data_IF_930963209558
#
_entry.id   IF_930963209558
#
_cell.length_a   1.000
_cell.length_b   1.000
_cell.length_c   1.000
_cell.angle_alpha   90.00
_cell.angle_beta   90.00
_cell.angle_gamma   90.00
#
_symmetry.space_group_name_H-M   'P 1'
#
loop_
_entity.id
_entity.type
_entity.pdbx_description
1 polymer ?
#
# COMPACT_ATOMS: atom_id res chain seq x y z
N UNK A 1 9.37 0.50 -52.74
CA UNK A 1 9.45 -0.81 -51.51
C UNK A 1 8.44 0.39 -50.40
N UNK A 2 7.45 -0.38 -50.06
CA UNK A 2 6.58 -1.44 -49.79
C UNK A 2 6.89 -2.61 -49.37
N UNK A 3 6.64 -1.94 -47.78
CA UNK A 3 6.21 -2.95 -46.69
C UNK A 3 4.93 -2.48 -46.01
N UNK A 4 3.75 -3.51 -45.89
CA UNK A 4 2.43 -2.91 -46.06
C UNK A 4 2.43 -3.67 -44.46
N UNK A 5 1.95 -3.08 -43.72
CA UNK A 5 0.61 -3.87 -43.25
C UNK A 5 0.64 -5.09 -41.85
N UNK A 6 0.22 -4.48 -40.32
CA UNK A 6 -0.96 -5.02 -39.63
C UNK A 6 -1.29 -4.59 -39.03
N UNK A 7 -3.16 -4.22 -38.73
CA UNK A 7 -3.90 -3.73 -37.77
C UNK A 7 -4.60 -5.39 -37.48
N UNK A 8 -4.30 -5.30 -36.48
CA UNK A 8 -4.90 -6.74 -35.40
C UNK A 8 -6.36 -6.12 -34.89
N UNK A 9 -6.98 -5.86 -35.25
CA UNK A 9 -8.53 -5.31 -34.51
C UNK A 9 -8.63 -6.53 -33.82
N UNK A 10 -8.62 -6.56 -32.19
CA UNK A 10 -9.51 -7.17 -31.28
C UNK A 10 -11.08 -6.96 -31.29
N UNK A 11 -11.47 -7.88 -31.25
CA UNK A 11 -13.23 -8.26 -31.18
C UNK A 11 -13.41 -8.23 -29.75
N UNK A 12 -14.27 -7.48 -29.15
CA UNK A 12 -14.63 -7.62 -28.37
C UNK A 12 -16.02 -8.24 -28.26
N UNK A 13 -16.50 -9.46 -27.28
CA UNK A 13 -17.44 -9.77 -27.44
C UNK A 13 -18.40 -9.67 -26.61
N UNK A 14 -19.31 -8.84 -26.64
CA UNK A 14 -20.30 -8.99 -25.21
C UNK A 14 -21.17 -10.16 -25.09
N UNK A 15 -20.99 -10.57 -23.69
CA UNK A 15 -22.19 -11.46 -23.62
C UNK A 15 -23.00 -10.96 -22.85
N UNK A 16 -24.02 -10.90 -23.16
CA UNK A 16 -25.42 -10.54 -22.50
C UNK A 16 -26.13 -11.66 -21.55
N UNK A 17 -26.24 -11.38 -20.32
CA UNK A 17 -26.66 -12.35 -19.48
C UNK A 17 -28.31 -12.11 -19.56
N UNK A 18 -29.04 -12.38 -19.46
CA UNK A 18 -30.49 -11.97 -19.05
C UNK A 18 -31.18 -12.71 -18.29
N UNK A 19 -31.68 -11.75 -17.26
CA UNK A 19 -32.15 -12.00 -15.57
C UNK A 19 -33.23 -12.41 -16.50
N UNK A 20 -33.62 -13.73 -15.49
CA UNK A 20 -35.12 -13.96 -15.10
C UNK A 20 -35.92 -13.80 -13.69
N UNK A 21 -36.72 -12.68 -13.93
CA UNK A 21 -37.35 -12.69 -12.55
C UNK A 21 -38.34 -13.39 -12.60
N UNK A 22 -38.93 -14.59 -11.02
CA UNK A 22 -40.04 -15.24 -11.17
C UNK A 22 -40.11 -15.36 -9.73
N UNK A 23 -41.23 -15.17 -8.74
CA UNK A 23 -42.00 -15.38 -7.86
C UNK A 23 -41.97 -14.51 -6.40
N UNK A 24 -43.51 -14.04 -6.42
CA UNK A 24 -44.13 -13.41 -5.43
C UNK A 24 -43.88 -14.33 -3.91
N UNK A 25 -43.63 -13.64 -2.91
CA UNK A 25 -43.75 -13.98 -1.45
C UNK A 25 -43.53 -13.46 -0.67
N UNK A 26 -44.95 -12.66 0.48
CA UNK A 26 -45.08 -11.74 1.56
C UNK A 26 -44.16 -11.26 2.27
N UNK A 27 -44.50 -9.86 2.34
CA UNK A 27 -43.76 -9.61 3.97
C UNK A 27 -44.39 -10.05 5.02
N UNK A 28 -43.42 -9.65 6.01
CA UNK A 28 -43.90 -9.76 7.27
C UNK A 28 -42.96 -8.29 8.09
N UNK A 29 -44.34 -7.62 8.56
CA UNK A 29 -43.88 -6.07 9.47
C UNK A 29 -42.60 -6.16 9.84
N UNK A 30 -42.54 -4.99 10.37
CA UNK A 30 -41.09 -4.29 10.77
C UNK A 30 -41.04 -4.30 12.34
N UNK A 31 -39.90 -4.95 13.10
CA UNK A 31 -39.41 -4.80 14.19
C UNK A 31 -38.13 -3.60 13.88
N UNK A 32 -38.65 -2.39 14.75
CA UNK A 32 -37.52 -1.63 15.07
C UNK A 32 -37.14 -2.11 16.41
N UNK A 33 -35.17 -2.74 15.72
CA UNK A 33 -34.58 -2.98 17.25
C UNK A 33 -33.36 -2.22 16.95
N UNK A 34 -32.41 -1.74 17.50
CA UNK A 34 -31.12 -0.58 17.71
C UNK A 34 -30.15 -1.35 16.82
N UNK A 35 -29.34 -0.83 15.75
CA UNK A 35 -28.31 -0.98 15.06
C UNK A 35 -27.44 -1.67 16.40
N UNK A 36 -26.95 -2.97 15.87
CA UNK A 36 -25.82 -3.41 16.65
C UNK A 36 -24.65 -2.91 16.74
N UNK A 37 -24.02 -3.07 17.41
CA UNK A 37 -22.58 -2.07 17.34
C UNK A 37 -21.87 -3.37 16.44
N UNK A 38 -21.15 -2.67 15.13
CA UNK A 38 -20.18 -3.82 14.69
C UNK A 38 -19.74 -4.86 14.94
N UNK A 39 -19.70 -5.74 14.66
CA UNK A 39 -19.11 -7.02 15.42
C UNK A 39 -17.71 -6.85 14.85
N UNK A 40 -16.81 -6.88 16.04
CA UNK A 40 -15.38 -7.34 16.28
C UNK A 40 -15.22 -8.09 15.33
N UNK A 41 -14.16 -8.41 14.06
CA UNK A 41 -13.43 -9.76 13.57
C UNK A 41 -12.70 -9.81 14.53
N UNK A 42 -13.28 -10.58 14.73
CA UNK A 42 -11.75 -11.45 15.99
C UNK A 42 -11.17 -11.96 14.58
N UNK A 43 -9.64 -11.60 15.08
CA UNK A 43 -8.28 -12.18 14.13
C UNK A 43 -8.64 -13.95 13.69
N UNK A 44 -9.16 -13.76 12.38
CA UNK A 44 -9.01 -15.16 11.83
C UNK A 44 -7.30 -15.45 11.89
N UNK A 45 -6.90 -16.52 11.41
CA UNK A 45 -6.09 -16.85 11.14
C UNK A 45 -5.44 -16.28 9.61
N UNK A 46 -4.72 -15.54 9.63
CA UNK A 46 -4.03 -14.89 8.15
C UNK A 46 -2.80 -15.83 7.93
N UNK A 47 -2.52 -16.14 6.78
CA UNK A 47 -1.44 -16.34 6.38
C UNK A 47 -0.49 -15.57 5.92
N UNK A 48 0.64 -16.01 5.85
CA UNK A 48 1.62 -14.52 5.10
C UNK A 48 0.93 -14.66 3.50
N UNK A 49 0.82 -15.31 2.76
CA UNK A 49 0.41 -15.25 1.31
C UNK A 49 -0.56 -14.70 0.77
N UNK A 50 -1.37 -14.18 1.54
CA UNK A 50 -2.67 -13.56 1.46
C UNK A 50 -2.64 -11.92 2.16
N UNK A 51 -1.52 -11.32 2.62
CA UNK A 51 -1.78 -9.84 3.13
C UNK A 51 -1.36 -9.05 1.80
N UNK A 52 -2.66 -7.90 1.52
CA UNK A 52 -2.55 -7.08 0.83
C UNK A 52 -2.42 -5.89 2.18
N UNK A 53 -1.68 -5.14 2.32
CA UNK A 53 -1.97 -4.29 3.21
C UNK A 53 -2.32 -2.88 2.15
N UNK A 54 -3.70 -2.20 3.06
CA UNK A 54 -4.40 -1.30 2.61
C UNK A 54 -4.43 -0.60 3.01
N UNK A 55 -4.76 1.05 3.06
CA UNK A 55 -5.11 2.09 3.34
C UNK A 55 -6.00 2.46 4.48
N UNK A 56 -5.74 3.07 5.45
CA UNK A 56 -6.61 3.29 6.56
C UNK A 56 -6.59 5.18 7.00
N UNK A 57 -7.94 5.16 7.29
CA UNK A 57 -7.69 6.66 7.99
C UNK A 57 -6.61 7.06 9.28
N UNK A 58 -5.95 7.62 9.24
CA UNK A 58 -4.78 8.03 10.80
C UNK A 58 -5.33 8.95 11.70
N UNK A 59 -5.14 8.12 12.54
CA UNK A 59 -5.31 8.65 13.63
C UNK A 59 -4.15 8.98 14.46
N UNK A 60 -4.14 10.04 15.46
CA UNK A 60 -2.43 10.13 15.92
C UNK A 60 -1.96 9.18 17.21
N UNK A 61 -3.11 8.00 17.54
CA UNK A 61 -2.61 6.93 18.27
C UNK A 61 -2.49 5.41 17.51
N UNK A 62 -2.84 5.98 16.37
CA UNK A 62 -2.34 5.05 15.05
C UNK A 62 -1.24 4.90 14.73
N UNK A 63 -0.39 6.26 14.97
CA UNK A 63 0.62 6.37 14.07
C UNK A 63 1.69 6.15 15.53
N UNK A 64 0.93 7.19 16.92
CA UNK A 64 2.09 6.49 17.82
C UNK A 64 2.13 5.27 18.03
N UNK A 65 1.02 4.29 18.02
CA UNK A 65 0.92 2.82 18.54
C UNK A 65 1.93 1.88 17.04
N UNK A 66 2.43 2.29 15.78
CA UNK A 66 2.93 2.17 14.81
C UNK A 66 4.55 2.32 15.05
N UNK A 67 4.68 3.36 15.41
CA UNK A 67 6.34 4.19 16.01
C UNK A 67 6.53 3.50 17.02
N UNK A 68 5.83 3.07 17.96
CA UNK A 68 6.05 2.43 19.34
C UNK A 68 6.50 0.77 19.09
N UNK A 69 5.74 -0.03 18.25
CA UNK A 69 5.70 -1.35 17.66
C UNK A 69 6.80 -1.25 16.85
N UNK A 70 7.30 -0.69 16.02
CA UNK A 70 8.64 -0.81 14.87
C UNK A 70 9.70 -1.15 15.54
N UNK A 71 10.46 -0.64 16.96
CA UNK A 71 11.88 -1.45 17.08
C UNK A 71 11.49 -2.88 17.79
N UNK A 72 10.68 -3.09 18.05
CA UNK A 72 9.83 -4.40 18.65
C UNK A 72 10.31 -5.61 18.12
N UNK A 73 9.15 -5.14 16.59
CA UNK A 73 9.45 -6.27 15.56
C UNK A 73 10.61 -6.09 14.76
N UNK A 74 11.04 -5.27 15.21
CA UNK A 74 12.88 -4.69 14.12
C UNK A 74 14.00 -5.67 14.90
N UNK A 75 13.88 -5.87 16.49
CA UNK A 75 14.18 -6.39 17.10
C UNK A 75 14.16 -8.11 17.26
N UNK A 76 12.48 -8.37 17.25
CA UNK A 76 11.94 -9.63 16.83
C UNK A 76 12.74 -10.30 15.46
N UNK A 77 13.06 -9.89 14.60
CA UNK A 77 13.02 -10.26 13.49
C UNK A 77 14.92 -10.37 12.96
N UNK A 78 15.25 -9.55 13.95
CA UNK A 78 16.78 -9.97 14.22
C UNK A 78 17.17 -11.06 14.52
N UNK A 79 16.49 -11.21 15.76
CA UNK A 79 16.21 -12.55 16.63
C UNK A 79 15.84 -13.51 16.07
N UNK A 80 15.00 -14.11 15.05
CA UNK A 80 14.38 -14.86 14.00
C UNK A 80 15.26 -15.01 13.23
N UNK A 81 15.60 -14.08 12.67
CA UNK A 81 17.10 -13.97 11.14
C UNK A 81 18.17 -15.15 11.87
N UNK A 82 18.45 -14.89 13.20
CA UNK A 82 19.75 -15.04 14.01
C UNK A 82 19.63 -16.94 14.27
N UNK A 83 18.31 -16.95 14.63
CA UNK A 83 18.17 -18.43 14.73
C UNK A 83 18.01 -19.27 13.79
N UNK A 84 17.89 -18.60 12.72
CA UNK A 84 17.27 -19.29 10.96
C UNK A 84 17.83 -18.90 10.15
N UNK A 85 19.63 -18.92 10.13
CA UNK A 85 20.16 -18.11 9.07
C UNK A 85 19.86 -18.22 7.27
N UNK A 86 18.83 -19.41 7.44
CA UNK A 86 18.50 -20.06 6.12
C UNK A 86 17.14 -19.37 5.92
N UNK A 87 16.26 -18.40 6.74
CA UNK A 87 15.71 -17.54 5.92
C UNK A 87 16.60 -16.65 5.06
N UNK A 88 17.64 -15.99 5.24
CA UNK A 88 18.72 -14.86 4.42
C UNK A 88 19.22 -15.60 3.31
N UNK A 89 19.09 -17.16 3.06
CA UNK A 89 19.37 -17.55 1.79
C UNK A 89 17.88 -17.83 0.58
N UNK A 90 16.68 -17.93 1.31
CA UNK A 90 15.59 -17.73 0.46
C UNK A 90 15.29 -16.95 -0.85
N UNK A 91 15.89 -15.50 0.09
CA UNK A 91 15.88 -14.13 -0.90
C UNK A 91 16.88 -14.26 -1.93
N UNK A 92 17.93 -15.71 -2.28
CA UNK A 92 18.95 -15.49 -3.22
C UNK A 92 18.40 -16.80 -4.15
N UNK A 93 17.25 -17.34 -3.80
CA UNK A 93 17.06 -18.36 -4.98
C UNK A 93 16.11 -17.67 -5.69
N UNK A 94 17.12 -18.67 -7.19
CA UNK A 94 16.60 -17.75 -8.43
C UNK A 94 15.01 -17.79 -9.08
N UNK A 95 14.51 -19.05 -8.46
CA UNK A 95 13.58 -19.99 -8.87
C UNK A 95 12.19 -18.92 -8.41
N UNK A 96 12.23 -18.16 -7.55
CA UNK A 96 10.87 -17.74 -7.02
C UNK A 96 11.04 -16.31 -6.80
N UNK A 97 11.79 -15.43 -7.38
CA UNK A 97 11.68 -14.43 -8.09
C UNK A 97 10.53 -14.68 -9.41
N UNK A 98 9.54 -13.49 -9.09
CA UNK A 98 8.83 -13.30 -10.51
C UNK A 98 9.86 -12.51 -10.86
N UNK A 99 10.65 -12.51 -12.39
CA UNK A 99 11.30 -12.30 -13.66
C UNK A 99 10.79 -10.77 -14.06
N UNK A 100 10.73 -9.86 -13.18
CA UNK A 100 10.72 -8.38 -13.77
C UNK A 100 12.21 -7.59 -13.58
N UNK A 101 13.24 -7.45 -14.76
CA UNK A 101 14.14 -6.90 -14.54
C UNK A 101 13.79 -5.42 -14.95
N UNK A 102 13.44 -4.77 -14.04
CA UNK A 102 13.55 -3.59 -13.95
C UNK A 102 14.23 -3.09 -12.45
N UNK A 103 15.15 -2.52 -12.18
CA UNK A 103 16.38 -1.76 -11.44
C UNK A 103 16.70 -2.61 -9.63
N UNK A 104 17.33 -2.78 -10.00
CA UNK A 104 18.04 -2.71 -8.19
C UNK A 104 18.21 -1.25 -8.03
N UNK A 105 16.91 -0.58 -7.87
CA UNK A 105 16.50 0.92 -6.89
C UNK A 105 17.43 -0.25 -5.58
N UNK A 106 17.88 -0.03 -5.07
CA UNK A 106 18.35 -0.05 -3.29
C UNK A 106 17.04 -0.73 -2.68
N UNK A 107 16.65 -1.96 -2.46
CA UNK A 107 15.30 -2.32 -2.07
C UNK A 107 15.82 -1.95 -0.01
N UNK A 108 14.98 -0.83 0.25
CA UNK A 108 14.46 -0.67 1.34
C UNK A 108 14.18 -1.46 1.53
N UNK A 109 14.50 -3.19 1.92
CA UNK A 109 13.39 -4.51 2.72
C UNK A 109 12.36 -3.72 2.89
N UNK A 110 11.12 -4.26 2.18
CA UNK A 110 9.76 -3.73 2.83
C UNK A 110 9.79 -4.42 4.27
N UNK A 111 9.54 -3.41 4.73
CA UNK A 111 9.95 -3.45 6.22
C UNK A 111 8.26 -4.24 7.11
N UNK A 112 7.34 -4.17 6.37
CA UNK A 112 5.90 -4.40 6.65
C UNK A 112 5.89 -5.80 6.25
N UNK A 113 6.54 -6.13 4.74
CA UNK A 113 6.64 -7.46 4.02
C UNK A 113 7.46 -8.97 4.28
N UNK A 114 8.66 -8.05 5.49
CA UNK A 114 9.82 -8.68 6.19
C UNK A 114 9.04 -9.65 7.32
N UNK A 115 8.55 -9.06 8.13
CA UNK A 115 7.68 -9.53 8.98
C UNK A 115 6.82 -10.68 8.70
N UNK A 116 6.00 -10.58 7.72
CA UNK A 116 5.15 -11.77 7.07
C UNK A 116 5.32 -12.58 6.88
N UNK A 117 6.44 -13.10 6.55
CA UNK A 117 7.23 -14.69 6.48
C UNK A 117 7.28 -15.25 7.36
N UNK A 118 7.29 -14.86 8.73
CA UNK A 118 7.13 -15.17 10.17
C UNK A 118 5.78 -15.55 10.74
N UNK A 119 4.80 -15.18 10.37
CA UNK A 119 3.44 -15.30 10.60
C UNK A 119 2.74 -16.49 10.85
N UNK A 120 2.90 -18.14 10.33
CA UNK A 120 3.05 -18.68 9.76
C UNK A 120 3.83 -19.81 11.35
N UNK A 121 5.20 -19.25 11.69
CA UNK A 121 5.81 -19.63 12.24
C UNK A 121 5.46 -19.86 13.82
N UNK A 122 5.40 -20.85 14.89
CA UNK A 122 4.84 -21.59 16.07
C UNK A 122 5.65 -20.66 16.68
N UNK A 123 6.74 -20.74 16.86
CA UNK A 123 7.65 -19.63 17.52
C UNK A 123 7.70 -18.57 17.65
N UNK A 124 7.50 -17.26 16.34
CA UNK A 124 7.41 -16.13 15.73
C UNK A 124 5.80 -15.89 16.19
N UNK A 125 5.27 -16.32 16.02
CA UNK A 125 3.73 -15.81 15.93
C UNK A 125 3.24 -15.37 17.49
N UNK A 126 3.43 -16.05 18.49
CA UNK A 126 3.04 -15.76 19.56
C UNK A 126 3.93 -14.41 20.10
N UNK A 127 5.07 -14.09 19.77
CA UNK A 127 6.23 -12.86 19.94
C UNK A 127 5.15 -11.88 19.00
N UNK A 128 4.72 -12.15 18.28
CA UNK A 128 3.95 -10.84 16.81
C UNK A 128 2.88 -10.56 17.76
N UNK A 129 2.04 -11.75 18.19
CA UNK A 129 0.74 -11.38 18.93
C UNK A 129 1.05 -10.09 19.86
N UNK A 130 1.78 -10.81 20.63
CA UNK A 130 2.27 -10.34 21.95
C UNK A 130 2.65 -8.69 21.87
N UNK A 131 3.36 -8.46 20.60
CA UNK A 131 3.75 -7.51 20.49
C UNK A 131 2.75 -6.55 19.79
N UNK A 132 1.81 -6.90 19.12
CA UNK A 132 0.19 -6.59 18.54
C UNK A 132 -0.46 -5.92 19.32
N UNK A 133 -0.31 -6.93 20.57
CA UNK A 133 -1.55 -6.35 21.74
C UNK A 133 -1.01 -5.40 22.43
N UNK A 134 0.03 -5.57 23.14
CA UNK A 134 0.83 -4.51 23.63
C UNK A 134 0.68 -3.11 22.93
N UNK A 135 0.48 -3.05 21.82
CA UNK A 135 0.51 -1.39 20.92
C UNK A 135 -0.92 -1.30 20.39
N UNK A 136 -1.94 -2.05 21.07
CA UNK A 136 -3.38 -2.06 20.41
C UNK A 136 -3.94 -2.56 19.44
N UNK A 137 -3.21 -3.23 18.60
CA UNK A 137 -3.23 -3.72 17.00
C UNK A 137 -4.33 -4.96 17.73
N UNK A 138 -5.12 -5.12 16.70
CA UNK A 138 -5.84 -6.13 17.10
C UNK A 138 -5.07 -7.13 15.97
N UNK A 139 -4.67 -7.46 15.04
CA UNK A 139 -4.13 -8.49 13.83
C UNK A 139 -2.71 -7.82 13.42
N UNK A 140 -2.08 -8.61 12.83
CA UNK A 140 -1.07 -8.11 11.80
C UNK A 140 -1.21 -7.43 10.89
N UNK A 141 -2.34 -8.01 10.12
CA UNK A 141 -3.38 -6.93 8.97
C UNK A 141 -3.51 -5.71 8.97
N UNK A 142 -3.49 -5.43 11.11
CA UNK A 142 -4.23 -4.38 11.33
C UNK A 142 -3.22 -3.23 11.27
N UNK A 143 -2.25 -3.74 12.13
CA UNK A 143 -0.94 -3.04 12.06
C UNK A 143 -0.26 -3.06 10.51
N UNK A 144 -0.32 -3.90 9.59
CA UNK A 144 0.12 -3.64 8.16
C UNK A 144 -0.54 -2.45 7.41
N UNK A 145 -1.72 -2.89 7.39
CA UNK A 145 -3.01 -2.25 7.38
C UNK A 145 -2.12 -0.03 7.12
N UNK A 146 -1.86 -0.32 8.62
CA UNK A 146 -1.98 1.18 9.57
C UNK A 146 -0.33 1.80 8.86
N UNK A 147 0.77 1.07 9.22
CA UNK A 147 2.00 0.82 8.66
C UNK A 147 2.18 1.88 7.18
N UNK A 148 1.52 0.79 6.28
CA UNK A 148 1.07 0.96 4.87
C UNK A 148 0.81 2.60 4.70
N UNK A 149 -0.53 2.97 5.13
CA UNK A 149 -0.80 4.34 5.55
C UNK A 149 0.29 5.31 6.24
N UNK A 150 0.81 5.09 7.14
CA UNK A 150 1.91 5.73 7.37
C UNK A 150 2.92 6.07 6.63
N UNK A 151 3.53 5.11 5.80
CA UNK A 151 4.74 4.86 5.04
C UNK A 151 4.11 5.89 4.16
N UNK A 152 2.90 5.54 3.03
CA UNK A 152 2.45 6.83 2.12
C UNK A 152 2.49 7.95 2.69
N UNK A 153 2.06 8.41 3.93
CA UNK A 153 1.53 9.67 4.29
C UNK A 153 2.58 10.88 4.06
N UNK A 154 4.27 9.61 5.42
CA UNK A 154 5.40 10.13 5.44
C UNK A 154 6.42 10.32 4.08
N UNK A 155 6.22 9.52 3.42
CA UNK A 155 6.97 9.98 1.38
C UNK A 155 5.98 10.89 0.96
N UNK A 156 4.71 11.16 1.32
CA UNK A 156 4.26 12.31 0.54
C UNK A 156 4.27 13.90 1.26
N UNK A 157 4.60 13.88 2.39
CA UNK A 157 5.29 14.77 3.60
C UNK A 157 6.60 15.39 3.16
N UNK A 158 7.53 14.69 2.69
CA UNK A 158 8.91 14.53 2.01
C UNK A 158 8.87 15.69 0.97
N UNK A 159 8.84 16.90 0.74
CA UNK A 159 9.22 17.78 -0.15
C UNK A 159 9.86 17.27 -1.77
N UNK A 160 11.05 16.13 -0.99
CA UNK A 160 11.74 15.46 -2.12
C UNK A 160 11.61 13.89 -2.44
N UNK A 161 10.76 13.66 -1.72
CA UNK A 161 9.95 12.24 -1.86
C UNK A 161 8.63 12.39 -2.73
N UNK A 162 8.52 13.07 -3.67
CA UNK A 162 7.50 13.23 -4.62
C UNK A 162 5.75 13.15 -4.29
N UNK A 163 5.78 14.41 -3.30
CA UNK A 163 4.56 14.71 -2.86
C UNK A 163 4.43 15.87 -4.05
N UNK A 164 4.07 15.50 -5.38
CA UNK A 164 3.77 16.32 -6.39
C UNK A 164 1.66 16.51 -6.07
N UNK A 165 1.67 17.60 -5.91
CA UNK A 165 0.12 17.91 -6.28
C UNK A 165 -0.39 17.41 -7.50
N UNK A 166 -0.77 16.14 -7.27
CA UNK A 166 -0.95 15.57 -8.38
C UNK A 166 -2.31 16.25 -9.32
N UNK A 167 -2.91 16.58 -8.44
CA UNK A 167 -4.30 17.32 -9.03
C UNK A 167 -4.07 18.51 -9.76
N UNK A 168 -2.66 19.25 -9.03
CA UNK A 168 -2.08 20.26 -10.04
C UNK A 168 -1.55 20.05 -10.92
N UNK A 169 -0.95 18.76 -11.15
CA UNK A 169 -0.40 18.59 -12.37
C UNK A 169 -1.12 17.84 -13.60
N UNK A 170 -2.13 16.82 -13.00
CA UNK A 170 -3.37 16.90 -13.99
C UNK A 170 -4.12 17.81 -14.71
N UNK A 171 -4.30 18.88 -13.61
CA UNK A 171 -5.12 19.98 -14.60
C UNK A 171 -3.99 20.98 -15.72
N UNK A 172 -3.12 20.78 -15.45
CA UNK A 172 -1.94 21.22 -16.13
C UNK A 172 -1.86 20.82 -17.30
N UNK A 173 -1.79 19.29 -17.05
CA UNK A 173 -1.51 18.89 -18.74
C UNK A 173 -3.10 18.35 -19.30
N UNK A 174 -4.59 18.67 -18.63
CA UNK A 174 -5.64 18.79 -19.03
C UNK A 174 -5.62 19.90 -19.97
N UNK A 175 -4.81 21.47 -19.07
CA UNK A 175 -5.08 22.62 -20.09
C UNK A 175 -3.94 22.68 -21.27
N UNK A 176 -3.19 21.98 -21.21
CA UNK A 176 -1.97 21.89 -22.21
C UNK A 176 -2.76 20.85 -23.50
N UNK A 177 -3.43 20.03 -23.12
CA UNK A 177 -4.24 19.22 -23.98
C UNK A 177 -5.20 20.03 -24.89
N UNK A 178 -5.96 20.65 -24.05
CA UNK A 178 -7.17 21.46 -24.61
C UNK A 178 -6.72 22.62 -25.40
N UNK A 179 -5.35 23.38 -25.26
CA UNK A 179 -4.87 24.95 -25.90
C UNK A 179 -4.19 24.03 -27.24
N UNK A 180 -3.85 22.48 -27.19
CA UNK A 180 -3.19 22.33 -28.33
C UNK A 180 -3.72 22.21 -29.40
N UNK A 181 -3.39 23.02 -30.64
CA UNK A 181 -4.34 23.41 -32.06
C UNK A 181 -3.42 21.71 -33.34
N UNK A 182 -2.66 21.23 -32.87
CA UNK A 182 -2.17 20.54 -33.96
C UNK A 182 -3.44 19.15 -33.80
N UNK A 183 -4.06 19.06 -32.46
CA UNK A 183 -4.94 17.97 -31.96
C UNK A 183 -6.33 17.94 -32.19
N UNK A 184 -7.15 16.76 -33.11
CA UNK A 184 -7.98 17.67 -33.53
C UNK A 184 -9.37 17.18 -32.47
N UNK A 185 -10.41 17.51 -32.36
CA UNK A 185 -11.25 17.29 -31.28
C UNK A 185 -11.35 15.45 -30.42
N UNK A 186 -11.26 15.26 -31.24
CA UNK A 186 -11.29 13.31 -30.99
C UNK A 186 -10.01 12.88 -30.39
N UNK A 187 -8.91 13.55 -30.92
CA UNK A 187 -7.45 13.34 -30.14
C UNK A 187 -7.46 13.97 -28.83
N UNK A 188 -8.05 15.12 -28.75
CA UNK A 188 -8.08 15.70 -27.75
C UNK A 188 -8.72 15.29 -26.58
N UNK A 189 -10.08 14.44 -27.11
CA UNK A 189 -10.99 13.37 -25.92
C UNK A 189 -10.69 12.25 -25.58
N UNK A 190 -9.77 11.31 -26.37
CA UNK A 190 -9.09 10.38 -26.63
C UNK A 190 -7.93 10.82 -25.30
N UNK A 191 -7.01 11.34 -25.44
CA UNK A 191 -5.98 12.04 -24.61
C UNK A 191 -6.29 12.48 -23.23
N UNK A 192 -7.57 13.05 -23.27
CA UNK A 192 -8.33 13.49 -21.71
C UNK A 192 -8.74 12.01 -20.60
N UNK A 193 -9.50 11.53 -22.03
CA UNK A 193 -9.95 10.14 -21.10
C UNK A 193 -8.49 9.34 -20.56
N UNK A 194 -7.85 8.80 -21.55
CA UNK A 194 -6.14 7.94 -21.01
C UNK A 194 -5.37 8.52 -19.98
N UNK A 195 -5.60 10.56 -19.78
CA UNK A 195 -5.10 11.07 -18.89
C UNK A 195 -5.94 10.51 -17.38
N UNK A 196 -7.20 10.86 -17.74
CA UNK A 196 -7.77 10.27 -16.18
C UNK A 196 -7.81 8.50 -15.96
N UNK A 197 -7.43 8.15 -16.78
CA UNK A 197 -7.38 6.36 -16.35
C UNK A 197 -6.21 6.35 -15.83
N UNK A 198 -4.94 7.24 -16.34
CA UNK A 198 -3.63 7.04 -15.97
C UNK A 198 -3.43 7.71 -14.56
N UNK A 199 -4.25 8.98 -14.49
CA UNK A 199 -4.08 9.77 -12.97
C UNK A 199 -4.99 8.98 -11.99
N UNK A 200 -6.32 8.57 -12.52
CA UNK A 200 -6.89 7.46 -11.27
C UNK A 200 -6.47 6.49 -10.66
N UNK A 201 -5.08 5.77 -11.65
CA UNK A 201 -4.55 5.02 -11.08
C UNK A 201 -2.99 4.95 -10.14
N UNK A 202 -2.82 6.39 -10.50
CA UNK A 202 -2.11 7.10 -9.59
C UNK A 202 -2.28 7.65 -8.44
N UNK A 203 -3.91 8.36 -8.20
CA UNK A 203 -4.24 8.53 -7.27
C UNK A 203 -4.60 7.64 -5.95
N UNK A 204 -4.91 5.84 -6.48
CA UNK A 204 -4.76 4.72 -5.71
C UNK A 204 -3.53 4.86 -4.98
N UNK A 205 -2.82 5.42 -4.84
CA UNK A 205 -0.91 5.64 -4.69
C UNK A 205 -0.74 6.45 -4.24
N UNK A 206 -1.81 7.63 -3.59
CA UNK A 206 -1.72 8.65 -3.10
C UNK A 206 -2.40 8.36 -1.52
N UNK A 207 -1.66 9.03 0.01
CA UNK A 207 -2.33 8.88 0.97
C UNK A 207 -3.68 9.48 1.04
N UNK A 208 -4.56 8.92 1.78
CA UNK A 208 -6.31 8.95 2.17
C UNK A 208 -6.25 9.91 2.15
N UNK A 209 -7.04 11.06 2.42
CA UNK A 209 -7.52 12.52 2.71
C UNK A 209 -7.28 12.57 4.59
N UNK A 210 -6.67 13.69 4.88
CA UNK A 210 -6.26 13.33 6.27
C UNK A 210 -5.24 12.85 7.08
N UNK A 211 -4.62 12.26 6.40
CA UNK A 211 -3.37 10.98 6.27
C UNK A 211 -2.14 11.41 6.67
N UNK A 212 -2.11 13.07 5.70
CA UNK A 212 -0.78 13.30 5.99
C UNK A 212 -0.75 14.53 7.31
N UNK A 213 -1.79 15.17 7.45
CA UNK A 213 -2.26 15.82 8.78
C UNK A 213 -1.82 15.32 9.72
N UNK A 214 -2.66 13.95 10.15
CA UNK A 214 -1.95 13.05 10.97
C UNK A 214 -0.29 12.20 11.42
N UNK A 215 0.25 12.31 10.12
CA UNK A 215 1.56 12.15 10.17
C UNK A 215 2.30 13.22 11.04
N UNK A 216 1.96 13.99 10.12
CA UNK A 216 2.75 15.47 10.15
C UNK A 216 3.30 16.12 12.20
N UNK A 217 2.19 15.52 12.78
CA UNK A 217 3.41 15.64 13.92
C UNK A 217 4.38 15.15 14.61
N UNK A 218 4.55 13.99 14.17
CA UNK A 218 5.50 13.01 13.93
C UNK A 218 6.48 12.74 13.18
N UNK A 219 6.49 13.22 12.00
CA UNK A 219 7.87 13.32 10.99
C UNK A 219 9.22 12.63 11.18
N UNK A 220 9.57 13.68 12.42
CA UNK A 220 11.31 13.27 13.14
C UNK A 220 11.10 12.02 13.38
N UNK A 221 10.11 11.45 14.29
CA UNK A 221 10.28 10.22 14.98
C UNK A 221 10.08 9.06 13.94
N UNK A 222 9.71 9.18 13.23
CA UNK A 222 8.88 8.46 11.68
C UNK A 222 10.01 8.41 11.02
N UNK A 223 11.38 9.39 10.82
CA UNK A 223 12.20 9.46 10.15
C UNK A 223 13.36 8.53 10.87
N UNK A 224 13.31 9.16 12.02
CA UNK A 224 14.55 8.16 13.00
C UNK A 224 14.34 7.09 13.04
N UNK A 225 13.04 6.15 12.53
CA UNK A 225 13.18 4.72 12.52
C UNK A 225 13.85 4.18 11.39
N UNK A 226 13.90 5.02 9.81
CA UNK A 226 14.85 4.70 9.18
C UNK A 226 15.86 4.82 8.87
N UNK A 227 16.26 5.98 9.81
CA UNK A 227 17.78 6.44 10.20
C UNK A 227 17.91 7.50 9.38
N UNK A 228 19.04 8.56 10.29
CA UNK A 228 20.22 8.83 8.98
C UNK A 228 21.58 8.46 9.45
N UNK A 229 21.85 7.36 8.86
CA UNK A 229 22.83 6.38 8.79
C UNK A 229 24.14 7.30 8.34
N UNK A 230 24.02 8.49 7.69
CA UNK A 230 24.65 9.49 7.52
C UNK A 230 25.74 9.60 8.75
N UNK A 231 26.89 8.92 8.72
CA UNK A 231 28.18 8.76 8.64
C UNK A 231 28.63 10.11 10.17
N UNK A 232 29.14 9.50 10.86
CA UNK A 232 29.99 10.21 12.00
C UNK A 232 31.11 9.70 11.77
N UNK A 233 32.23 9.73 10.65
CA UNK A 233 33.41 9.59 10.38
C UNK A 233 33.95 10.90 11.64
N UNK A 234 33.93 10.90 12.75
CA UNK A 234 34.59 11.77 13.61
C UNK A 234 36.42 11.70 13.62
N UNK A 235 37.08 10.79 12.58
CA UNK A 235 38.06 10.65 13.11
C UNK A 235 38.58 12.43 12.67
N UNK A 236 39.20 13.08 13.84
CA UNK A 236 40.09 14.33 13.78
C UNK A 236 40.00 14.90 15.07
N UNK A 237 40.38 14.57 16.04
CA UNK A 237 40.96 15.34 16.96
C UNK A 237 41.58 14.75 18.31
N UNK A 238 42.48 14.04 18.03
CA UNK A 238 44.47 14.73 19.39
C UNK A 238 44.96 13.91 18.99
#
# INVERSE_FOLDING_TARGET
>A
MLIAASHASRKFLVAASLFAIAGLGAVPAAAQDKPAPAETQQGGDQSAADLEPKQVPLTGKLVEGFIAAWPEFEALREKLAAENPAAKEQDKNPQNQPESDEAEVGEAEDPIGALATYLDDPKAKPQIEAILKKHQFASYSDWADVAQSVLLAFGASDPEGGGTDLAAEKKKVQEEIQSDAALSEDEKKSALKDLDEQFAALESFQPLPGNVEAVKPYLDKIKDLFGDDEGDDAGGKK
#
